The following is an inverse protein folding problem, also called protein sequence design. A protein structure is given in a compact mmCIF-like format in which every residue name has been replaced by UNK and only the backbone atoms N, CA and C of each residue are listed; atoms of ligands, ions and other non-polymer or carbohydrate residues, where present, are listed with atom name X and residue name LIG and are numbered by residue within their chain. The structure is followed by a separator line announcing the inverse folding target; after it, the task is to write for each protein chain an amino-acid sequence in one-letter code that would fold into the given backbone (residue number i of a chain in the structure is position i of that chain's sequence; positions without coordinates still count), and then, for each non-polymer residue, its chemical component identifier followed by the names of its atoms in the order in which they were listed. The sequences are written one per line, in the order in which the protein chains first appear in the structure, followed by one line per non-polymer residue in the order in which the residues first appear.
data_IF_855975026814
#
_entry.id   IF_855975026814
#
_cell.length_a   1.000
_cell.length_b   1.000
_cell.length_c   1.000
_cell.angle_alpha   90.00
_cell.angle_beta   90.00
_cell.angle_gamma   90.00
#
_symmetry.space_group_name_H-M   'P 1'
#
loop_
_entity.id
_entity.type
_entity.pdbx_description
1 polymer ?
#
# COMPACT_ATOMS: atom_id res chain seq x y z
N UNK A 1 -2.77 -1.30 -65.28
CA UNK A 1 -2.06 -1.00 -64.16
C UNK A 1 -2.34 -0.02 -63.04
N UNK A 2 -3.44 0.55 -63.34
CA UNK A 2 -3.93 1.61 -61.89
C UNK A 2 -5.11 1.52 -61.08
N UNK A 3 -5.48 0.17 -61.25
CA UNK A 3 -6.46 -0.56 -60.34
C UNK A 3 -5.66 -1.45 -59.54
N UNK A 4 -4.72 -1.89 -59.81
CA UNK A 4 -3.98 -3.10 -58.59
C UNK A 4 -3.35 -1.96 -57.82
N UNK A 5 -3.18 -0.86 -57.67
CA UNK A 5 -2.56 -0.18 -56.37
C UNK A 5 -3.08 0.60 -55.55
N UNK A 6 -4.67 0.84 -55.47
CA UNK A 6 -5.82 1.60 -54.84
C UNK A 6 -6.48 -0.04 -53.76
N UNK A 7 -6.04 -1.18 -54.38
CA UNK A 7 -6.38 -1.98 -53.63
C UNK A 7 -5.25 -2.46 -52.42
N UNK A 8 -4.02 -2.19 -52.75
CA UNK A 8 -2.87 -2.51 -51.71
C UNK A 8 -2.96 -1.80 -50.97
N UNK A 9 -3.19 -0.30 -51.40
CA UNK A 9 -2.80 1.04 -49.98
C UNK A 9 -4.18 1.09 -49.01
N UNK A 10 -5.41 0.51 -49.42
CA UNK A 10 -6.68 0.68 -48.46
C UNK A 10 -6.29 -0.71 -47.73
N UNK A 11 -5.94 -1.63 -47.85
CA UNK A 11 -5.54 -2.99 -47.03
C UNK A 11 -4.47 -2.39 -46.28
N UNK A 12 -3.32 -2.00 -46.73
CA UNK A 12 -2.35 -1.22 -45.72
C UNK A 12 -3.04 -0.03 -44.88
N UNK A 13 -3.88 0.40 -44.95
CA UNK A 13 -4.54 1.39 -44.44
C UNK A 13 -5.61 0.61 -43.10
N UNK A 14 -6.36 -0.31 -43.92
CA UNK A 14 -7.45 -1.23 -42.80
C UNK A 14 -6.17 -1.97 -41.73
N UNK A 15 -4.67 -2.18 -41.80
CA UNK A 15 -3.82 -3.14 -40.83
C UNK A 15 -3.30 -2.17 -40.05
N UNK A 16 -3.31 -0.82 -40.38
CA UNK A 16 -2.80 0.56 -39.32
C UNK A 16 -3.96 0.64 -38.31
N UNK A 17 -4.51 0.79 -38.78
CA UNK A 17 -6.49 0.78 -38.03
C UNK A 17 -6.85 -0.34 -36.64
N UNK A 18 -6.23 -1.40 -37.43
CA UNK A 18 -6.38 -2.32 -36.50
C UNK A 18 -5.15 -2.52 -35.25
N UNK A 19 -4.03 -2.12 -35.83
CA UNK A 19 -3.12 -1.84 -35.15
C UNK A 19 -2.83 -0.94 -33.85
N UNK A 20 -4.24 0.40 -33.58
CA UNK A 20 -4.09 1.31 -32.62
C UNK A 20 -5.35 1.22 -31.48
N UNK A 21 -5.82 -0.10 -31.80
CA UNK A 21 -6.91 -0.04 -30.70
C UNK A 21 -6.82 -1.11 -29.88
N UNK A 22 -5.17 -1.75 -29.54
CA UNK A 22 -5.00 -2.29 -28.36
C UNK A 22 -5.19 -0.81 -27.49
N UNK A 23 -6.52 -0.31 -26.91
CA UNK A 23 -6.88 0.20 -25.58
C UNK A 23 -6.03 -1.24 -24.88
N UNK A 24 -5.11 -1.03 -24.37
CA UNK A 24 -4.65 -1.65 -22.90
C UNK A 24 -5.71 -1.77 -22.09
N UNK A 25 -6.30 -3.20 -22.19
CA UNK A 25 -7.42 -3.45 -21.55
C UNK A 25 -7.31 -3.08 -19.93
N UNK A 26 -7.51 -2.21 -19.06
CA UNK A 26 -7.32 -1.99 -17.82
C UNK A 26 -7.49 -3.42 -17.42
N UNK A 27 -6.48 -4.01 -16.24
CA UNK A 27 -6.44 -4.89 -15.56
C UNK A 27 -7.88 -4.64 -14.72
N UNK A 28 -8.00 -6.28 -14.07
CA UNK A 28 -8.84 -6.22 -12.90
C UNK A 28 -8.73 -5.71 -11.90
N UNK A 29 -6.84 -5.17 -11.45
CA UNK A 29 -7.06 -4.37 -10.45
C UNK A 29 -7.19 -2.90 -10.57
N UNK A 30 -7.14 -2.59 -12.07
CA UNK A 30 -7.57 -1.22 -12.07
C UNK A 30 -8.83 -0.87 -12.19
N UNK A 31 -9.89 -1.74 -12.47
CA UNK A 31 -11.41 -1.48 -12.66
C UNK A 31 -11.94 -1.67 -11.51
N UNK A 32 -11.22 -2.67 -10.28
CA UNK A 32 -11.12 -2.58 -8.95
C UNK A 32 -11.36 -1.22 -7.98
N UNK A 33 -10.14 -0.58 -8.75
CA UNK A 33 -9.42 0.94 -8.20
C UNK A 33 -8.61 0.23 -6.93
N UNK A 34 -8.21 -1.01 -7.36
CA UNK A 34 -7.21 -1.74 -6.20
C UNK A 34 -5.62 -1.43 -6.22
N UNK A 35 -4.74 -0.60 -5.83
CA UNK A 35 -3.40 -0.78 -5.90
C UNK A 35 -2.86 -1.79 -5.10
N UNK A 36 -2.10 -2.55 -6.13
CA UNK A 36 -1.03 -3.18 -5.26
C UNK A 36 0.94 -2.96 -5.16
N UNK A 37 0.93 -2.29 -4.13
CA UNK A 37 1.83 -1.66 -3.90
C UNK A 37 2.88 -2.74 -2.44
N UNK A 38 4.14 -1.81 -2.51
CA UNK A 38 4.96 -2.58 -1.04
C UNK A 38 5.26 -1.99 0.17
N UNK A 39 5.20 -2.20 1.15
CA UNK A 39 5.96 -1.37 2.42
C UNK A 39 7.06 -1.97 2.31
N UNK A 40 8.17 -0.93 2.39
CA UNK A 40 9.66 -0.51 2.36
C UNK A 40 10.27 -1.51 3.58
N UNK A 41 9.65 -1.88 4.53
CA UNK A 41 9.87 -2.21 5.72
C UNK A 41 9.79 -3.61 5.55
N UNK A 42 9.32 -4.26 4.55
CA UNK A 42 9.59 -5.74 3.99
C UNK A 42 11.47 -6.33 3.69
N UNK A 43 11.66 -4.84 3.38
CA UNK A 43 12.85 -4.93 2.57
C UNK A 43 13.63 -3.97 3.62
N UNK A 44 13.92 -3.90 5.25
CA UNK A 44 14.29 -2.87 5.95
C UNK A 44 16.07 -3.37 5.82
N UNK A 45 16.36 -4.73 5.63
CA UNK A 45 17.83 -5.05 5.55
C UNK A 45 18.32 -4.23 4.52
N UNK A 46 17.65 -3.76 3.43
CA UNK A 46 18.20 -3.49 1.97
C UNK A 46 18.02 -1.30 1.98
N UNK A 47 19.05 -1.22 1.05
CA UNK A 47 18.39 0.31 1.15
C UNK A 47 16.89 0.69 0.22
N UNK A 48 16.71 2.24 0.36
CA UNK A 48 15.67 2.58 -0.05
C UNK A 48 15.42 2.56 -1.90
N UNK A 49 16.75 2.22 -2.30
CA UNK A 49 16.95 2.44 -3.76
C UNK A 49 16.87 0.46 -4.34
N UNK A 50 17.39 -0.21 -3.43
CA UNK A 50 17.21 -1.46 -3.64
C UNK A 50 15.93 -2.06 -3.69
N UNK A 51 15.28 -1.58 -2.42
CA UNK A 51 13.78 -1.81 -2.23
C UNK A 51 12.89 -1.09 -3.66
N UNK A 52 13.28 -0.11 -3.91
CA UNK A 52 12.75 0.22 -5.62
C UNK A 52 12.86 -0.41 -6.68
N UNK A 53 14.13 -1.03 -6.79
CA UNK A 53 14.72 -2.15 -8.02
C UNK A 53 13.75 -3.48 -7.62
N UNK A 54 13.85 -3.65 -6.20
CA UNK A 54 12.92 -4.87 -5.69
C UNK A 54 11.26 -4.87 -6.50
N UNK A 55 10.87 -3.87 -5.62
CA UNK A 55 9.42 -3.88 -6.40
C UNK A 55 9.47 -3.52 -8.01
N UNK A 56 9.78 -2.92 -8.78
CA UNK A 56 10.35 -2.98 -9.88
C UNK A 56 10.10 -4.61 -10.63
N UNK A 57 11.51 -5.39 -9.86
CA UNK A 57 11.63 -6.80 -10.33
C UNK A 57 10.02 -7.35 -10.31
N UNK A 58 9.29 -7.36 -9.16
CA UNK A 58 8.25 -7.49 -9.10
C UNK A 58 7.04 -7.38 -9.42
N UNK A 59 6.79 -5.74 -10.85
CA UNK A 59 5.96 -5.86 -11.56
C UNK A 59 4.80 -4.78 -10.46
N UNK A 60 5.66 -4.21 -8.90
CA UNK A 60 4.99 -3.12 -8.59
C UNK A 60 5.21 -1.61 -9.03
N UNK A 61 3.70 -0.97 -9.24
CA UNK A 61 4.16 0.23 -9.60
C UNK A 61 3.96 1.37 -8.25
N UNK A 62 3.66 0.94 -6.84
CA UNK A 62 3.06 1.59 -6.03
C UNK A 62 4.24 0.93 -4.68
N UNK A 63 4.59 2.15 -3.80
CA UNK A 63 5.23 2.04 -2.28
C UNK A 63 4.91 2.80 -1.41
N UNK A 64 4.83 2.04 -0.21
CA UNK A 64 4.26 2.54 1.05
C UNK A 64 6.23 2.47 1.86
N UNK A 65 6.50 3.86 1.99
CA UNK A 65 8.17 3.81 2.51
C UNK A 65 7.94 4.10 3.90
N UNK A 66 8.85 3.46 4.49
CA UNK A 66 9.26 3.64 6.56
C UNK A 66 9.90 4.03 6.64
N UNK A 67 10.28 4.76 7.70
CA UNK A 67 11.41 6.11 7.84
C UNK A 67 12.40 5.34 8.43
N UNK A 68 13.29 5.52 8.60
CA UNK A 68 14.98 5.34 8.91
C UNK A 68 15.31 4.17 7.84
N UNK A 69 14.62 3.81 6.48
CA UNK A 69 15.42 3.49 5.63
C UNK A 69 16.53 3.70 4.89
N UNK A 70 17.91 3.44 4.67
CA UNK A 70 19.60 4.08 4.01
C UNK A 70 18.67 4.36 3.09
N UNK A 71 19.21 5.38 2.28
CA UNK A 71 18.58 5.39 0.84
C UNK A 71 19.89 4.77 0.12
N UNK A 72 20.86 4.77 -0.32
CA UNK A 72 21.61 4.32 -1.26
C UNK A 72 21.43 5.01 -2.57
N UNK A 73 22.68 4.40 -3.99
CA UNK A 73 23.34 5.17 -4.98
C UNK A 73 23.67 6.37 -4.55
N UNK A 74 24.45 6.67 -3.49
CA UNK A 74 24.65 7.76 -3.47
C UNK A 74 24.39 8.94 -2.61
N UNK A 75 23.22 8.55 -2.16
CA UNK A 75 22.65 9.67 -1.60
C UNK A 75 22.29 9.61 0.21
N UNK A 76 23.01 10.05 0.54
CA UNK A 76 23.58 10.52 2.23
C UNK A 76 21.47 10.25 2.50
N UNK A 77 21.87 9.58 4.10
CA UNK A 77 21.09 9.38 5.14
C UNK A 77 20.54 8.51 4.93
N UNK A 78 19.33 8.34 5.66
CA UNK A 78 18.15 7.66 5.70
C UNK A 78 16.62 8.71 5.07
N UNK A 79 15.50 7.77 4.65
CA UNK A 79 14.07 7.99 4.77
C UNK A 79 13.65 9.00 5.78
N UNK A 80 13.32 9.70 6.48
CA UNK A 80 12.70 10.95 7.04
C UNK A 80 12.25 11.89 6.42
N UNK A 81 10.96 12.37 7.05
CA UNK A 81 10.01 13.27 6.83
C UNK A 81 10.82 14.74 6.86
N UNK A 82 11.85 14.97 7.36
CA UNK A 82 12.99 15.99 7.64
C UNK A 82 14.34 16.23 6.41
N UNK A 83 14.31 15.34 6.04
CA UNK A 83 14.98 15.47 4.48
C UNK A 83 15.23 17.03 4.49
N UNK A 84 16.04 17.47 3.50
CA UNK A 84 16.29 18.13 2.99
C UNK A 84 15.44 18.23 1.50
N UNK A 85 15.00 19.43 0.48
CA UNK A 85 14.54 19.22 -0.36
C UNK A 85 15.05 18.93 -1.85
N UNK A 86 16.43 18.53 -1.60
CA UNK A 86 17.40 18.09 -2.99
C UNK A 86 17.33 16.17 -2.70
N UNK A 87 17.20 16.27 -1.46
CA UNK A 87 17.39 14.98 -1.02
C UNK A 87 15.73 13.89 -1.72
N UNK A 88 14.92 15.10 -1.32
CA UNK A 88 13.37 14.45 -1.66
C UNK A 88 13.39 13.71 -2.93
N UNK A 89 13.86 15.35 -4.35
CA UNK A 89 13.88 14.92 -5.67
C UNK A 89 14.86 14.32 -6.10
N UNK A 90 15.84 13.57 -5.78
CA UNK A 90 16.44 12.61 -6.00
C UNK A 90 15.70 11.28 -5.78
N UNK A 91 15.39 11.45 -4.67
CA UNK A 91 14.48 9.87 -4.22
C UNK A 91 13.18 10.18 -5.32
N UNK A 92 12.37 11.01 -5.71
CA UNK A 92 11.10 11.23 -6.48
C UNK A 92 11.77 10.29 -7.91
N UNK A 93 13.38 11.45 -8.57
CA UNK A 93 13.51 11.05 -9.67
C UNK A 93 13.75 9.17 -9.81
N UNK A 94 14.27 8.79 -8.41
CA UNK A 94 14.91 7.40 -8.55
C UNK A 94 13.75 6.25 -8.65
N UNK A 95 12.46 6.69 -7.91
CA UNK A 95 11.58 6.27 -7.96
C UNK A 95 10.53 5.74 -8.96
N UNK A 96 10.46 7.10 -9.73
CA UNK A 96 9.72 7.41 -11.19
C UNK A 96 10.74 6.91 -12.34
N UNK A 97 12.37 6.42 -12.04
CA UNK A 97 12.81 6.05 -13.14
C UNK A 97 12.58 4.24 -13.25
N UNK A 98 11.79 4.10 -12.35
CA UNK A 98 11.67 2.13 -11.91
C UNK A 98 10.26 2.27 -12.20
N UNK A 99 9.33 3.40 -12.39
CA UNK A 99 7.68 3.16 -12.77
C UNK A 99 7.14 3.02 -11.26
N UNK A 100 8.32 3.45 -10.32
CA UNK A 100 7.55 3.30 -8.49
C UNK A 100 6.89 4.58 -8.50
N UNK A 101 5.70 4.47 -7.82
CA UNK A 101 5.28 5.63 -7.52
C UNK A 101 5.03 5.67 -5.84
N UNK A 102 5.95 6.76 -5.05
CA UNK A 102 5.80 6.49 -3.48
C UNK A 102 4.22 7.18 -3.14
N UNK A 103 3.40 6.01 -2.93
CA UNK A 103 1.94 6.10 -2.71
C UNK A 103 1.67 6.77 -1.43
N UNK A 104 2.53 6.62 -0.21
CA UNK A 104 2.54 6.16 1.09
C UNK A 104 3.38 6.33 2.00
N UNK A 105 3.34 6.67 3.02
CA UNK A 105 4.63 6.95 3.93
C UNK A 105 4.17 6.72 5.75
N UNK A 106 4.90 5.78 6.02
CA UNK A 106 4.87 5.37 7.26
C UNK A 106 5.22 3.90 7.82
N UNK A 107 4.56 3.22 8.91
CA UNK A 107 4.09 3.72 10.04
C UNK A 107 4.76 4.92 10.71
N UNK A 108 4.04 5.79 11.09
CA UNK A 108 4.61 7.15 11.92
C UNK A 108 3.82 7.16 13.20
N UNK A 109 4.44 7.24 14.13
CA UNK A 109 4.05 8.47 15.51
C UNK A 109 4.81 9.67 15.43
N UNK A 110 3.93 10.77 15.48
CA UNK A 110 4.80 12.08 15.58
C UNK A 110 4.56 12.79 17.18
N UNK A 111 5.59 13.22 18.06
CA UNK A 111 5.44 13.63 19.17
C UNK A 111 4.23 14.75 19.50
N UNK A 112 4.39 15.77 19.06
CA UNK A 112 3.73 16.62 18.58
C UNK A 112 2.99 17.33 17.13
N UNK A 113 2.53 18.26 17.19
CA UNK A 113 1.83 19.34 16.21
C UNK A 113 2.60 20.09 15.54
N UNK A 114 3.92 19.98 16.08
CA UNK A 114 5.62 20.40 14.73
C UNK A 114 5.93 19.96 13.96
N UNK A 115 5.53 18.21 14.62
CA UNK A 115 6.20 16.99 13.69
C UNK A 115 4.91 16.69 12.56
N UNK A 116 3.82 16.94 13.32
CA UNK A 116 2.38 16.33 12.41
C UNK A 116 2.89 17.27 11.08
N UNK A 117 2.84 18.91 11.71
CA UNK A 117 2.94 19.79 10.43
C UNK A 117 3.82 19.59 9.51
N UNK A 118 4.93 19.23 10.01
CA UNK A 118 6.30 19.09 9.01
C UNK A 118 5.92 17.78 8.36
N UNK A 119 5.33 16.81 8.97
CA UNK A 119 5.08 15.53 7.90
C UNK A 119 4.35 15.65 6.88
N UNK A 120 3.36 16.58 7.25
CA UNK A 120 2.16 16.72 5.95
C UNK A 120 2.68 17.68 5.16
N UNK A 121 3.77 19.03 5.19
CA UNK A 121 4.45 19.45 4.22
C UNK A 121 5.43 18.82 3.50
N UNK A 122 6.02 17.47 4.12
CA UNK A 122 6.50 16.63 3.57
C UNK A 122 5.88 15.49 2.42
N UNK A 123 4.88 14.90 2.92
CA UNK A 123 4.04 13.98 1.77
C UNK A 123 3.18 14.90 0.97
N UNK A 124 3.30 16.37 1.05
CA UNK A 124 2.66 17.27 0.02
C UNK A 124 3.79 17.31 -0.98
N UNK A 125 4.91 17.74 -0.45
CA UNK A 125 6.05 17.82 -1.59
C UNK A 125 6.66 16.39 -2.11
N UNK A 126 6.34 15.50 -1.90
CA UNK A 126 6.32 14.35 -2.20
C UNK A 126 5.47 13.60 -3.32
N UNK A 127 4.34 14.27 -3.24
CA UNK A 127 2.97 13.98 -4.13
C UNK A 127 2.36 12.54 -3.21
N UNK A 128 2.78 12.36 -2.20
CA UNK A 128 2.34 11.15 -1.50
C UNK A 128 0.70 11.55 -0.71
N UNK A 129 0.06 10.58 -0.78
CA UNK A 129 -1.32 10.57 -1.10
C UNK A 129 -1.85 9.95 0.21
N UNK A 130 -1.21 9.20 0.85
CA UNK A 130 -1.84 8.35 2.27
C UNK A 130 -0.45 8.52 3.24
N UNK A 131 -0.88 8.67 4.48
CA UNK A 131 -0.08 9.15 5.64
C UNK A 131 -0.50 7.38 6.52
N UNK A 132 0.16 6.85 6.79
CA UNK A 132 -0.12 5.57 7.61
C UNK A 132 0.67 6.34 9.22
N UNK A 133 0.19 5.88 9.92
CA UNK A 133 0.28 6.50 11.51
C UNK A 133 -0.12 5.75 12.59
N UNK A 134 0.36 6.46 13.76
CA UNK A 134 -0.45 5.79 15.49
C UNK A 134 -0.51 7.07 15.97
N UNK A 135 -1.37 8.05 15.29
CA UNK A 135 -1.39 9.06 16.63
C UNK A 135 -1.88 8.93 17.89
N UNK A 136 -1.23 10.12 19.06
CA UNK A 136 -2.22 9.91 19.88
C UNK A 136 -3.27 10.20 20.04
N UNK A 137 -4.20 10.21 20.87
CA UNK A 137 -5.80 11.23 20.44
C UNK A 137 -5.81 12.20 20.73
N UNK A 138 -5.36 12.77 21.61
CA UNK A 138 -5.18 13.90 21.62
C UNK A 138 -4.54 15.13 20.21
N UNK A 139 -3.45 14.37 19.59
CA UNK A 139 -3.34 14.78 18.18
C UNK A 139 -4.30 14.67 17.07
N UNK A 140 -5.85 13.79 17.32
CA UNK A 140 -6.54 13.53 16.26
C UNK A 140 -7.06 14.49 15.43
N UNK A 141 -7.73 14.97 16.16
CA UNK A 141 -8.29 16.78 15.48
C UNK A 141 -7.16 17.73 15.11
N UNK A 142 -6.18 17.65 15.44
CA UNK A 142 -5.16 18.62 14.58
C UNK A 142 -4.60 17.75 13.23
N UNK A 143 -4.72 16.38 13.45
CA UNK A 143 -4.44 15.45 12.21
C UNK A 143 -5.40 15.75 11.13
N UNK A 144 -6.39 15.63 11.63
CA UNK A 144 -7.88 15.94 10.67
C UNK A 144 -7.68 17.33 10.08
N UNK A 145 -7.46 17.71 10.53
CA UNK A 145 -7.38 19.79 10.04
C UNK A 145 -6.85 19.47 9.05
N UNK A 146 -5.35 19.14 9.05
CA UNK A 146 -4.07 18.86 8.62
C UNK A 146 -4.83 18.19 6.93
N UNK A 147 -5.30 16.88 7.62
CA UNK A 147 -5.64 15.99 6.50
C UNK A 147 -6.21 16.82 5.23
N UNK A 148 -7.57 17.19 6.15
CA UNK A 148 -8.21 18.39 5.13
C UNK A 148 -7.64 19.67 4.39
N UNK A 149 -6.52 20.24 5.16
CA UNK A 149 -5.69 21.39 4.37
C UNK A 149 -5.36 20.98 3.27
N UNK A 150 -4.72 19.79 3.83
CA UNK A 150 -3.25 19.61 2.60
C UNK A 150 -4.14 18.55 1.38
N UNK A 151 -5.15 17.91 1.56
CA UNK A 151 -6.02 16.83 0.95
C UNK A 151 -5.53 14.94 0.80
N UNK A 152 -4.98 14.99 2.05
CA UNK A 152 -3.77 14.03 2.19
C UNK A 152 -5.08 12.93 2.95
N UNK A 153 -4.87 11.94 2.53
CA UNK A 153 -5.63 10.72 3.52
C UNK A 153 -4.78 10.32 4.63
N UNK A 154 -4.89 10.29 5.37
CA UNK A 154 -4.78 9.34 7.28
C UNK A 154 -5.51 7.94 7.41
N UNK A 155 -3.98 7.09 7.32
CA UNK A 155 -4.57 5.74 7.14
C UNK A 155 -4.15 5.17 9.00
N UNK A 156 -4.81 5.46 10.02
CA UNK A 156 -4.64 4.87 11.14
C UNK A 156 -3.91 3.55 11.38
N UNK A 157 -3.20 2.69 11.84
CA UNK A 157 -2.57 1.54 11.47
C UNK A 157 -2.85 0.88 13.04
N UNK A 158 -3.43 -1.01 12.90
CA UNK A 158 -3.69 -1.05 14.10
C UNK A 158 -2.40 -2.02 14.26
N UNK A 159 -1.07 -2.17 15.43
CA UNK A 159 -0.04 -3.01 16.32
C UNK A 159 -1.51 -3.79 17.25
N UNK A 160 -0.42 -4.87 17.85
CA UNK A 160 -1.47 -5.45 18.62
C UNK A 160 -1.01 -4.22 20.18
N UNK A 161 -1.59 -5.31 21.41
CA UNK A 161 -1.73 -4.79 22.41
C UNK A 161 -0.04 -4.53 22.82
N UNK A 162 0.07 -3.85 23.78
CA UNK A 162 -0.64 -2.59 24.34
C UNK A 162 -0.31 -1.47 23.25
N UNK A 163 -1.24 -0.85 22.36
CA UNK A 163 -1.86 0.12 21.40
C UNK A 163 -2.88 0.89 21.84
N UNK A 164 -3.22 1.94 21.02
CA UNK A 164 -4.26 2.64 20.96
C UNK A 164 -5.87 2.02 19.87
N UNK A 165 -5.15 1.56 18.98
CA UNK A 165 -5.70 0.92 17.89
C UNK A 165 -6.20 -0.39 17.58
N UNK A 166 -5.49 -1.25 18.33
CA UNK A 166 -5.23 -2.83 18.17
C UNK A 166 -6.21 -3.56 17.64
N UNK A 167 -7.78 -3.06 18.34
CA UNK A 167 -9.22 -3.66 17.89
C UNK A 167 -10.11 -2.68 17.04
N UNK A 168 -11.22 -2.71 16.33
CA UNK A 168 -11.99 -2.34 15.62
C UNK A 168 -12.45 -1.14 16.17
N UNK A 169 -13.16 -1.65 17.53
CA UNK A 169 -13.95 -0.18 18.23
C UNK A 169 -13.22 0.59 18.81
N UNK A 170 -12.25 0.37 19.35
CA UNK A 170 -11.35 1.70 19.85
C UNK A 170 -10.62 3.04 18.68
N UNK A 171 -10.45 2.53 17.25
CA UNK A 171 -10.64 3.29 16.22
C UNK A 171 -11.67 3.54 15.63
N UNK A 172 -12.66 3.02 15.68
CA UNK A 172 -14.08 3.83 15.54
C UNK A 172 -14.79 4.81 16.45
N UNK A 173 -14.61 4.26 17.77
CA UNK A 173 -14.96 5.53 18.31
C UNK A 173 -14.41 6.50 18.83
N UNK A 174 -12.33 6.46 18.37
CA UNK A 174 -11.48 7.59 18.52
C UNK A 174 -11.92 8.51 16.97
N UNK A 175 -12.39 7.79 15.80
CA UNK A 175 -12.43 8.95 14.96
C UNK A 175 -13.65 9.09 14.53
N UNK A 176 -15.12 8.79 15.34
CA UNK A 176 -16.32 8.97 15.12
C UNK A 176 -17.02 10.40 14.58
N UNK A 177 -16.35 11.45 15.07
CA UNK A 177 -16.64 12.84 14.26
C UNK A 177 -15.48 13.79 13.77
N UNK A 178 -14.08 12.80 12.86
CA UNK A 178 -13.73 13.26 12.44
C UNK A 178 -14.07 13.18 10.75
N UNK A 179 -13.34 13.57 10.05
CA UNK A 179 -13.86 13.65 8.40
C UNK A 179 -13.51 12.33 7.81
N UNK A 180 -13.85 12.79 6.88
CA UNK A 180 -13.84 11.01 5.76
C UNK A 180 -12.34 10.84 5.60
N UNK A 181 -11.38 11.69 5.87
CA UNK A 181 -10.09 11.80 5.58
C UNK A 181 -9.22 10.80 6.59
N UNK A 182 -9.83 11.37 7.54
CA UNK A 182 -9.22 10.19 8.24
C UNK A 182 -9.84 8.65 8.37
N UNK A 183 -9.25 7.35 8.11
CA UNK A 183 -9.42 6.55 8.37
C UNK A 183 -8.30 4.93 8.60
N UNK A 184 -8.59 4.10 8.08
CA UNK A 184 -7.47 2.84 9.02
C UNK A 184 -6.76 2.53 7.85
N UNK A 185 -5.17 2.31 8.02
CA UNK A 185 -4.27 0.99 7.63
C UNK A 185 -4.94 -0.19 8.35
N UNK A 186 -5.38 -1.14 7.33
CA UNK A 186 -5.77 -2.29 8.16
C UNK A 186 -4.63 -3.02 7.78
N UNK A 187 -4.07 -3.71 9.49
CA UNK A 187 -3.05 -4.79 9.05
C UNK A 187 -3.95 -5.90 9.91
N UNK A 188 -4.32 -6.84 8.85
CA UNK A 188 -5.08 -8.31 8.46
C UNK A 188 -4.21 -9.34 9.43
N UNK A 189 -3.28 -8.90 9.82
CA UNK A 189 -2.23 -10.08 10.23
C UNK A 189 -2.16 -9.79 12.01
N UNK A 190 -2.32 -8.45 12.27
CA UNK A 190 -2.29 -8.23 13.71
C UNK A 190 -3.76 -8.23 14.55
N UNK A 191 -4.49 -8.26 13.40
CA UNK A 191 -5.85 -8.67 14.41
C UNK A 191 -5.92 -10.30 14.65
N UNK A 192 -5.84 -10.67 13.68
CA UNK A 192 -5.70 -12.17 13.81
C UNK A 192 -4.28 -12.73 14.68
N UNK A 193 -3.57 -11.85 15.07
CA UNK A 193 -2.75 -12.24 16.18
C UNK A 193 -3.01 -11.82 17.39
N UNK A 194 -4.35 -10.64 17.50
CA UNK A 194 -5.30 -10.56 18.66
C UNK A 194 -5.88 -11.23 18.33
N UNK A 195 -6.52 -12.33 18.25
CA UNK A 195 -7.72 -13.51 17.61
C UNK A 195 -8.89 -12.67 17.35
N UNK A 196 -9.21 -12.11 16.80
CA UNK A 196 -9.82 -11.28 15.99
C UNK A 196 -9.97 -11.65 14.68
N UNK A 197 -10.96 -12.09 14.21
CA UNK A 197 -11.52 -12.29 12.37
C UNK A 197 -10.99 -10.71 11.47
N UNK A 198 -10.09 -10.82 10.74
CA UNK A 198 -9.51 -9.99 9.91
C UNK A 198 -10.96 -9.26 9.03
N UNK A 199 -11.78 -10.48 8.63
CA UNK A 199 -12.75 -10.09 7.70
C UNK A 199 -13.80 -9.14 7.96
N UNK A 200 -14.10 -10.08 9.45
CA UNK A 200 -15.40 -9.49 10.36
C UNK A 200 -14.79 -8.21 10.76
N UNK A 201 -13.65 -7.85 10.98
CA UNK A 201 -12.61 -6.56 11.26
C UNK A 201 -13.10 -5.03 10.43
N UNK A 202 -12.54 -5.87 8.64
CA UNK A 202 -13.18 -5.04 7.46
C UNK A 202 -14.64 -4.83 7.58
N UNK A 203 -15.28 -5.66 7.92
CA UNK A 203 -16.91 -5.30 7.63
C UNK A 203 -17.11 -4.38 8.87
N UNK A 204 -16.52 -4.26 10.10
CA UNK A 204 -17.15 -3.46 10.84
C UNK A 204 -16.26 -2.01 10.59
N UNK A 205 -15.11 -2.22 9.72
CA UNK A 205 -14.12 -0.33 9.03
C UNK A 205 -15.10 -0.52 7.46
N UNK A 206 -16.70 -0.71 7.43
CA UNK A 206 -16.86 -0.48 6.04
C UNK A 206 -17.22 1.43 5.66
N UNK A 207 -16.79 1.25 4.45
CA UNK A 207 -16.05 2.80 4.63
C UNK A 207 -15.54 4.10 4.97
N UNK A 208 -14.47 3.06 5.90
CA UNK A 208 -13.50 3.74 6.67
C UNK A 208 -12.16 3.56 6.18
N UNK A 209 -11.58 2.10 5.02
CA UNK A 209 -10.52 1.49 5.00
C UNK A 209 -9.96 2.49 4.31
N UNK A 210 -8.59 2.88 4.14
CA UNK A 210 -8.11 3.76 3.29
C UNK A 210 -6.13 2.91 2.65
N UNK A 211 -6.08 2.23 3.22
CA UNK A 211 -4.92 1.39 2.82
C UNK A 211 -4.72 -0.08 3.70
N UNK A 212 -4.41 -1.08 3.46
CA UNK A 212 -3.50 -2.37 3.97
C UNK A 212 -2.36 -2.55 4.20
N UNK A 213 -2.10 -2.87 5.02
CA UNK A 213 -1.03 -3.47 5.53
C UNK A 213 -1.44 -5.07 5.33
N UNK A 214 -1.23 -5.36 4.46
CA UNK A 214 -1.61 -6.82 3.60
C UNK A 214 -0.82 -8.30 3.64
N UNK A 215 -1.35 -8.64 4.25
CA UNK A 215 -0.66 -10.33 4.73
C UNK A 215 -1.04 -11.64 5.03
N UNK A 216 -0.31 -12.77 4.94
CA UNK A 216 -1.36 -13.63 5.52
C UNK A 216 -0.15 -14.45 6.24
N UNK A 217 -0.77 -14.75 7.63
CA UNK A 217 0.37 -15.37 8.59
C UNK A 217 0.11 -16.98 9.04
N UNK A 218 0.54 -17.64 9.40
CA UNK A 218 0.90 -19.00 9.61
C UNK A 218 0.29 -19.46 10.54
N UNK A 219 -0.93 -20.39 11.29
CA UNK A 219 -1.69 -20.88 12.25
C UNK A 219 -0.87 -20.90 13.06
N UNK A 220 -2.20 -20.83 14.38
CA UNK A 220 -1.10 -20.52 15.75
C UNK A 220 -1.39 -22.30 15.70
N UNK A 221 0.04 -22.44 16.56
CA UNK A 221 0.55 -23.33 16.80
C UNK A 221 0.68 -23.29 18.98
N UNK A 222 0.46 -24.81 19.62
CA UNK A 222 0.56 -24.68 21.10
C UNK A 222 2.10 -24.30 21.25
N UNK A 223 2.02 -22.98 22.11
CA UNK A 223 3.48 -23.48 22.59
C UNK A 223 3.89 -22.00 21.97
N UNK A 224 3.43 -21.52 20.60
CA UNK A 224 4.13 -20.43 19.93
C UNK A 224 4.07 -19.24 20.52
N UNK A 225 4.74 -18.39 20.54
CA UNK A 225 4.70 -17.34 20.43
C UNK A 225 4.05 -16.05 19.68
N UNK A 226 4.75 -16.36 18.37
CA UNK A 226 4.95 -15.31 17.45
C UNK A 226 4.06 -15.93 16.31
N UNK A 227 3.53 -15.52 15.45
CA UNK A 227 2.71 -16.14 14.01
C UNK A 227 3.37 -15.13 12.83
N UNK A 228 4.68 -15.63 12.49
CA UNK A 228 5.29 -14.80 11.16
C UNK A 228 4.14 -14.69 9.85
N UNK A 229 4.91 -13.98 8.94
CA UNK A 229 4.25 -13.87 8.00
C UNK A 229 4.62 -14.96 7.07
N UNK A 230 3.47 -15.70 5.89
CA UNK A 230 3.86 -16.71 5.08
C UNK A 230 3.19 -16.23 3.91
N UNK A 231 3.64 -16.73 2.47
CA UNK A 231 3.00 -17.16 1.21
C UNK A 231 1.53 -17.09 1.30
N UNK A 232 1.07 -16.03 0.72
CA UNK A 232 -0.55 -15.34 0.81
C UNK A 232 -1.42 -16.73 0.33
N UNK A 233 -2.16 -17.37 0.75
CA UNK A 233 -2.95 -18.80 0.68
C UNK A 233 -2.43 -19.92 1.52
N UNK A 234 -1.67 -19.63 1.79
CA UNK A 234 -0.51 -20.77 2.90
C UNK A 234 -1.12 -20.87 4.28
N UNK A 235 -1.22 -19.40 4.90
CA UNK A 235 -1.35 -19.09 6.26
C UNK A 235 -3.37 -19.61 6.73
N UNK A 236 -3.40 -18.43 7.45
CA UNK A 236 -4.38 -19.06 8.17
C UNK A 236 -5.69 -18.20 8.09
N UNK A 237 -5.37 -16.86 6.95
CA UNK A 237 -6.66 -15.80 7.59
C UNK A 237 -7.11 -16.16 5.79
N UNK A 238 -8.50 -15.85 6.42
CA UNK A 238 -9.50 -16.07 5.26
C UNK A 238 -9.20 -14.87 4.12
N UNK A 239 -8.34 -14.75 3.15
CA UNK A 239 -7.75 -14.25 2.15
C UNK A 239 -8.84 -13.62 1.10
N UNK A 240 -9.38 -14.90 1.04
CA UNK A 240 -10.70 -15.14 -0.23
C UNK A 240 -11.49 -13.96 0.42
N UNK A 241 -12.46 -14.24 1.67
CA UNK A 241 -13.63 -13.71 1.98
C UNK A 241 -12.88 -12.12 2.55
N UNK A 242 -11.84 -11.85 2.93
CA UNK A 242 -11.55 -10.11 2.97
C UNK A 242 -11.56 -9.64 1.64
N UNK A 243 -11.32 -9.97 0.44
CA UNK A 243 -10.90 -9.54 -0.68
C UNK A 243 -12.66 -9.46 -1.25
N UNK A 244 -13.29 -10.26 -0.71
CA UNK A 244 -14.68 -10.16 -1.34
C UNK A 244 -15.45 -8.71 -0.19
N UNK A 245 -15.28 -9.09 1.02
CA UNK A 245 -15.49 -8.16 1.76
C UNK A 245 -15.28 -6.72 1.56
N UNK A 246 -13.97 -6.65 0.78
CA UNK A 246 -13.67 -5.42 0.31
C UNK A 246 -14.15 -5.06 -0.93
N UNK A 247 -14.50 -5.65 -1.69
CA UNK A 247 -15.09 -5.35 -3.12
C UNK A 247 -16.59 -5.37 -3.42
N UNK A 248 -17.07 -5.87 -1.70
CA UNK A 248 -18.58 -5.35 -1.66
C UNK A 248 -18.81 -4.27 -1.09
N UNK A 249 -17.94 -3.77 -0.24
CA UNK A 249 -17.70 -1.83 0.29
C UNK A 249 -17.28 -0.91 -1.02
N UNK A 250 -17.07 -1.78 -1.93
CA UNK A 250 -16.58 -0.65 -3.01
C UNK A 250 -15.00 0.04 -2.59
N UNK A 251 -14.16 -0.81 -2.14
CA UNK A 251 -12.72 -0.38 -1.20
C UNK A 251 -11.62 -0.03 -2.63
N UNK A 252 -11.47 1.28 -2.74
CA UNK A 252 -10.87 1.52 -3.48
C UNK A 252 -9.45 2.24 -2.81
N UNK A 253 -8.24 1.82 -2.38
CA UNK A 253 -7.01 1.74 -2.18
C UNK A 253 -5.80 1.02 -2.34
N UNK A 254 -4.96 1.05 -1.31
CA UNK A 254 -3.41 0.43 -1.46
C UNK A 254 -3.83 -0.95 -0.80
N UNK A 255 -2.87 -2.25 -1.15
CA UNK A 255 -2.62 -3.12 -0.59
C UNK A 255 -0.91 -2.93 -0.60
N UNK A 256 -0.68 -2.44 0.64
CA UNK A 256 1.20 -2.32 0.70
C UNK A 256 1.10 -4.19 1.22
N UNK A 257 2.06 -4.62 0.32
CA UNK A 257 2.44 -6.15 0.77
C UNK A 257 3.35 -5.66 2.37
N UNK A 258 3.27 -5.96 3.03
CA UNK A 258 3.85 -6.34 4.34
C UNK A 258 4.55 -7.67 4.52
N UNK A 259 5.57 -7.92 4.36
CA UNK A 259 6.28 -9.60 4.41
C UNK A 259 7.20 -9.49 5.34
N UNK A 260 6.94 -9.78 6.52
CA UNK A 260 7.73 -9.68 7.51
C UNK A 260 8.21 -11.25 8.17
N UNK A 261 8.85 -11.84 6.77
CA UNK A 261 9.74 -12.52 7.41
C UNK A 261 10.49 -13.56 5.96
N UNK A 262 11.90 -14.27 6.46
CA UNK A 262 12.64 -14.46 5.17
C UNK A 262 13.29 -13.22 4.49
N UNK A 263 13.51 -12.49 5.37
CA UNK A 263 13.76 -10.82 5.28
C UNK A 263 15.20 -10.84 4.27
N UNK A 264 16.18 -11.83 3.88
CA UNK A 264 16.90 -11.52 3.39
C UNK A 264 16.82 -12.02 2.09
N UNK A 265 15.55 -12.77 1.43
CA UNK A 265 15.62 -13.12 0.47
C UNK A 265 13.89 -13.62 0.17
N UNK A 266 13.13 -12.43 0.85
CA UNK A 266 11.58 -12.60 0.61
C UNK A 266 10.65 -12.61 -1.01
N UNK A 267 11.89 -12.61 -1.73
CA UNK A 267 11.23 -11.35 -2.67
C UNK A 267 10.38 -12.98 -3.47
N UNK A 268 11.08 -14.36 -3.95
CA UNK A 268 10.46 -15.65 -4.38
C UNK A 268 9.05 -15.89 -3.36
N UNK A 269 8.87 -15.70 -2.34
CA UNK A 269 7.87 -15.60 -1.44
C UNK A 269 6.29 -14.80 -1.59
N UNK A 270 7.15 -13.35 -1.99
CA UNK A 270 6.31 -12.77 -2.15
C UNK A 270 5.77 -12.39 -3.91
N UNK A 271 6.66 -12.93 -4.61
CA UNK A 271 6.36 -12.80 -5.88
C UNK A 271 4.92 -14.34 -5.68
N UNK A 272 5.21 -15.33 -5.34
CA UNK A 272 3.68 -16.21 -5.09
C UNK A 272 2.90 -15.73 -4.41
N UNK A 273 3.12 -14.88 -3.72
CA UNK A 273 2.04 -14.10 -2.68
C UNK A 273 0.88 -13.06 -3.69
N UNK A 274 1.90 -12.17 -4.61
CA UNK A 274 1.51 -11.44 -5.72
C UNK A 274 0.54 -12.40 -6.77
N UNK A 275 1.06 -13.55 -7.40
CA UNK A 275 0.22 -14.54 -8.03
C UNK A 275 -0.70 -14.64 -7.76
N UNK A 276 -0.91 -14.90 -6.26
CA UNK A 276 -2.11 -15.78 -5.82
C UNK A 276 -3.24 -14.75 -5.86
N UNK A 277 -2.61 -13.41 -5.50
CA UNK A 277 -3.46 -12.33 -5.00
C UNK A 277 -3.98 -11.93 -6.41
N UNK A 278 -3.09 -11.88 -7.76
CA UNK A 278 -3.84 -11.28 -8.94
C UNK A 278 -4.59 -12.22 -9.44
N UNK A 279 -4.47 -13.54 -9.49
CA UNK A 279 -5.86 -14.84 -9.73
C UNK A 279 -6.77 -15.03 -8.81
N UNK A 280 -7.18 -14.61 -7.91
CA UNK A 280 -7.96 -14.32 -6.88
C UNK A 280 -9.31 -12.90 -7.49
N UNK A 281 -8.21 -11.95 -7.36
CA UNK A 281 -8.63 -10.63 -8.07
C UNK A 281 -9.67 -10.86 -9.87
N UNK A 282 -8.69 -11.74 -10.24
CA UNK A 282 -9.07 -12.08 -11.53
C UNK A 282 -10.61 -13.14 -11.58
N UNK A 283 -10.36 -14.03 -10.91
CA UNK A 283 -11.86 -14.66 -10.27
C UNK A 283 -12.87 -13.82 -9.60
N UNK A 284 -12.55 -12.46 -9.23
CA UNK A 284 -13.50 -11.86 -8.50
C UNK A 284 -14.12 -10.49 -9.38
N UNK A 285 -13.22 -10.43 -10.08
CA UNK A 285 -14.17 -9.54 -10.83
C UNK A 285 -14.12 -9.68 -13.17
#
# INVERSE_FOLDING_TARGET
MKKSIFVKISVLLAVMVLSLAVFAQKSKLDKAGWKLGVQSYSFHRFTFTEAVDIAHQLGLNYMEVYYGQPLGEGMEGTMDFRMDKETRKQILKYAQSKKVKIMASGVVICKDEQEWKQLFEFANAMGIKIITCEPEYKHLEYVDELANKYKIDVAIHNHPKPSNYWKPEMFLEATKELSSRIGACADVGHWARMGLDPAECLKKYNGKVKSLHFKDIKAAEAGEAERHDVIWGTGSLDIEGMLAELKKQDFEGLFSIEYEHNWDNSVPDIEKSITYFKKLVDELY
#
